data_IF_872348871841
#
_entry.id   IF_872348871841
#
_cell.length_a   1.000
_cell.length_b   1.000
_cell.length_c   1.000
_cell.angle_alpha   90.00
_cell.angle_beta   90.00
_cell.angle_gamma   90.00
#
_symmetry.space_group_name_H-M   'P 1'
#
loop_
_entity.id
_entity.type
_entity.pdbx_description
1 polymer ?
#
# COMPACT_ATOMS: atom_id res chain seq x y z
N UNK A 1 9.01 9.94 -22.07
CA UNK A 1 9.46 9.52 -20.66
C UNK A 1 8.59 10.24 -19.32
N UNK A 2 7.56 9.59 -18.89
CA UNK A 2 6.73 9.42 -18.04
C UNK A 2 6.28 8.67 -17.04
N UNK A 3 7.25 8.12 -16.00
CA UNK A 3 7.16 7.03 -15.06
C UNK A 3 5.71 6.99 -13.86
N UNK A 4 4.17 6.51 -15.10
CA UNK A 4 3.51 6.40 -14.37
C UNK A 4 3.57 5.09 -13.38
N UNK A 5 3.79 5.53 -12.21
CA UNK A 5 3.47 5.25 -10.65
C UNK A 5 3.30 4.10 -10.66
N UNK A 6 4.66 2.80 -10.32
CA UNK A 6 4.93 1.46 -10.48
C UNK A 6 4.52 1.09 -8.96
N UNK A 7 3.05 1.63 -8.66
CA UNK A 7 2.80 1.73 -6.94
C UNK A 7 2.63 0.38 -6.65
N UNK A 8 2.03 -1.23 -7.67
CA UNK A 8 1.22 -1.88 -6.61
C UNK A 8 1.32 -3.12 -7.90
N UNK A 9 3.06 -3.69 -7.86
CA UNK A 9 2.65 -5.12 -8.43
C UNK A 9 3.36 -6.43 -7.57
N UNK A 10 3.35 -5.94 -6.77
CA UNK A 10 4.32 -6.71 -5.72
C UNK A 10 3.64 -6.93 -4.35
N UNK A 11 2.23 -7.53 -3.76
CA UNK A 11 1.93 -8.04 -3.13
C UNK A 11 1.59 -9.07 -3.21
N UNK A 12 1.55 -10.16 -4.26
CA UNK A 12 0.88 -11.56 -4.45
C UNK A 12 1.88 -12.38 -5.09
N UNK A 13 3.07 -12.63 -4.38
CA UNK A 13 4.25 -13.56 -4.29
C UNK A 13 3.65 -14.72 -3.33
N UNK A 14 2.18 -15.32 -4.07
CA UNK A 14 1.68 -16.15 -3.07
C UNK A 14 1.59 -17.65 -3.86
N UNK A 15 2.51 -18.69 -3.58
CA UNK A 15 2.17 -19.91 -4.01
C UNK A 15 2.89 -20.59 -5.03
N UNK A 16 3.95 -20.85 -4.98
CA UNK A 16 4.36 -22.26 -5.71
C UNK A 16 4.43 -23.37 -4.57
N UNK A 17 3.68 -23.82 -4.07
CA UNK A 17 3.80 -25.37 -3.44
C UNK A 17 2.68 -25.80 -3.73
N UNK A 18 2.83 -26.44 -4.72
CA UNK A 18 2.55 -28.13 -5.57
C UNK A 18 3.45 -28.41 -6.53
N UNK A 19 3.99 -29.09 -5.99
CA UNK A 19 5.27 -29.84 -6.00
C UNK A 19 5.74 -31.31 -5.67
N UNK A 20 4.29 -32.04 -4.99
CA UNK A 20 5.04 -33.20 -4.67
C UNK A 20 5.61 -33.54 -3.33
N UNK A 21 5.18 -33.79 -2.09
CA UNK A 21 4.95 -35.16 -0.83
C UNK A 21 4.74 -34.41 -0.05
N UNK A 22 3.42 -34.76 0.42
CA UNK A 22 2.92 -35.72 1.36
C UNK A 22 2.53 -35.26 2.94
N UNK A 23 3.61 -33.83 3.02
CA UNK A 23 3.71 -33.26 4.77
C UNK A 23 2.24 -32.04 4.67
N UNK A 24 1.23 -32.33 3.96
CA UNK A 24 -0.40 -31.41 4.19
C UNK A 24 -0.82 -31.53 5.25
N UNK A 25 -0.55 -31.23 6.89
CA UNK A 25 -1.27 -31.10 8.47
C UNK A 25 -0.41 -30.04 9.00
N UNK A 26 0.78 -29.01 8.63
CA UNK A 26 1.05 -28.13 9.32
C UNK A 26 1.38 -26.99 8.25
N UNK A 27 0.27 -26.52 8.22
CA UNK A 27 0.10 -25.14 7.80
C UNK A 27 -0.15 -24.41 8.84
N UNK A 28 1.24 -23.68 9.45
CA UNK A 28 1.40 -23.62 10.66
C UNK A 28 0.59 -22.11 10.96
N UNK A 29 0.31 -22.16 12.07
CA UNK A 29 -0.45 -20.81 12.88
C UNK A 29 -0.26 -19.07 12.03
N UNK A 30 1.34 -19.84 11.79
CA UNK A 30 2.08 -18.28 11.19
C UNK A 30 1.57 -17.95 9.84
N UNK A 31 1.15 -18.77 9.15
CA UNK A 31 1.32 -18.63 7.63
C UNK A 31 -0.26 -18.21 7.63
N UNK A 32 -0.76 -18.63 8.56
CA UNK A 32 -2.86 -17.76 8.39
C UNK A 32 -2.43 -16.78 9.10
N UNK A 33 -2.11 -16.26 10.19
CA UNK A 33 -1.59 -15.19 10.84
C UNK A 33 -1.03 -14.24 9.91
N UNK A 34 -0.15 -14.58 9.06
CA UNK A 34 0.46 -13.74 8.14
C UNK A 34 -0.33 -13.03 7.25
N UNK A 35 -0.95 -14.76 6.55
CA UNK A 35 -2.55 -13.93 5.36
C UNK A 35 -2.99 -13.05 6.26
N UNK A 36 -3.90 -13.18 7.13
CA UNK A 36 -4.40 -12.26 7.80
C UNK A 36 -4.33 -10.77 7.84
N UNK A 37 -2.63 -10.30 8.07
CA UNK A 37 -2.50 -9.47 8.21
C UNK A 37 -2.58 -8.60 6.67
N UNK A 38 -1.85 -9.32 5.38
CA UNK A 38 -1.86 -9.55 4.45
C UNK A 38 -3.42 -9.19 3.56
N UNK A 39 -4.49 -9.70 4.32
CA UNK A 39 -6.00 -9.36 3.26
C UNK A 39 -6.25 -8.21 4.22
N UNK A 40 -5.72 -7.52 5.35
CA UNK A 40 -6.18 -6.13 5.83
C UNK A 40 -5.82 -5.24 5.61
N UNK A 41 -4.49 -5.53 5.27
CA UNK A 41 -3.83 -4.41 4.16
C UNK A 41 -4.60 -4.27 2.67
N UNK A 42 -4.40 -5.38 1.89
CA UNK A 42 -5.35 -5.59 0.11
C UNK A 42 -6.45 -5.11 0.27
N UNK A 43 -7.84 -5.21 1.49
CA UNK A 43 -8.46 -4.82 1.40
C UNK A 43 -9.05 -3.17 1.56
N UNK A 44 -8.00 -2.78 2.43
CA UNK A 44 -7.72 -0.76 2.50
C UNK A 44 -7.28 -0.51 1.31
N UNK A 45 -6.04 -0.82 0.97
CA UNK A 45 -5.07 -0.50 -0.54
C UNK A 45 -6.09 -0.42 -1.84
N UNK A 46 -7.03 -1.21 -1.73
CA UNK A 46 -7.63 -1.14 -3.24
C UNK A 46 -8.75 -0.06 -2.94
N UNK A 47 -8.98 0.58 -1.49
CA UNK A 47 -9.57 1.67 -1.75
C UNK A 47 -8.60 3.09 -1.31
N UNK A 48 -7.76 2.90 -0.90
CA UNK A 48 -6.68 3.83 -1.11
C UNK A 48 -5.92 4.42 -2.51
N UNK A 49 -6.12 2.83 -3.82
CA UNK A 49 -5.93 3.00 -5.31
C UNK A 49 -6.81 3.86 -5.37
N UNK A 50 -8.24 3.77 -5.23
CA UNK A 50 -9.53 4.46 -5.83
C UNK A 50 -9.27 5.71 -5.24
N UNK A 51 -8.69 6.02 -4.63
CA UNK A 51 -8.76 7.51 -3.51
C UNK A 51 -7.47 8.04 -4.52
N UNK A 52 -6.64 7.48 -4.56
CA UNK A 52 -5.29 8.11 -5.68
C UNK A 52 -6.16 8.30 -6.83
N UNK A 53 -6.55 7.72 -7.60
CA UNK A 53 -7.19 7.83 -8.74
C UNK A 53 -8.38 8.76 -9.25
N UNK A 54 -9.19 8.83 -7.91
CA UNK A 54 -9.92 10.38 -8.06
C UNK A 54 -8.90 11.71 -7.72
N UNK A 55 -7.80 11.48 -7.13
CA UNK A 55 -6.92 12.94 -6.78
C UNK A 55 -6.06 13.01 -8.39
N UNK A 56 -5.61 11.23 -9.20
CA UNK A 56 -5.00 11.93 -10.61
C UNK A 56 -5.95 12.97 -11.67
N UNK A 57 -7.17 12.07 -11.55
CA UNK A 57 -7.98 12.44 -12.51
C UNK A 57 -8.33 14.17 -12.58
N UNK A 58 -8.13 14.63 -10.64
CA UNK A 58 -8.52 15.90 -10.75
C UNK A 58 -7.59 16.82 -11.25
N UNK A 59 -6.34 16.53 -10.62
CA UNK A 59 -4.86 16.90 -11.51
C UNK A 59 -4.49 16.69 -12.88
N UNK A 60 -4.90 16.10 -13.27
CA UNK A 60 -5.01 16.15 -14.92
C UNK A 60 -5.81 16.85 -15.62
N UNK A 61 -6.84 17.31 -14.75
CA UNK A 61 -7.85 18.22 -15.49
C UNK A 61 -6.96 19.69 -15.17
N UNK A 62 -6.28 19.78 -13.92
CA UNK A 62 -5.74 21.29 -13.69
C UNK A 62 -4.79 20.85 -14.68
N UNK A 63 -4.09 20.76 -15.23
CA UNK A 63 -2.66 20.40 -15.86
C UNK A 63 -3.41 20.81 -17.22
N UNK A 64 -4.36 20.23 -17.61
CA UNK A 64 -4.78 20.38 -18.90
C UNK A 64 -5.24 21.83 -19.13
N UNK A 65 -5.34 23.07 -17.93
CA UNK A 65 -5.89 24.44 -17.88
C UNK A 65 -7.29 24.05 -17.86
N UNK A 66 -8.01 22.83 -17.33
CA UNK A 66 -9.73 23.20 -16.84
C UNK A 66 -9.60 23.35 -15.45
N UNK A 67 -10.38 24.24 -15.45
CA UNK A 67 -11.09 24.35 -13.95
C UNK A 67 -11.76 23.10 -13.03
N UNK A 68 -11.45 23.43 -11.68
CA UNK A 68 -11.64 22.30 -10.76
C UNK A 68 -11.07 23.20 -9.82
N UNK A 69 -12.40 22.82 -8.86
CA UNK A 69 -12.93 23.43 -7.53
C UNK A 69 -11.97 23.00 -6.46
N UNK A 70 -11.30 24.15 -5.68
CA UNK A 70 -10.43 23.29 -5.09
C UNK A 70 -10.75 22.52 -3.63
N UNK A 71 -11.82 23.17 -3.30
CA UNK A 71 -12.72 21.59 -2.54
C UNK A 71 -13.17 20.46 -2.77
N UNK A 72 -12.68 20.08 -3.37
CA UNK A 72 -12.93 18.69 -4.29
C UNK A 72 -11.51 18.16 -4.52
N UNK A 73 -10.38 19.02 -4.80
CA UNK A 73 -9.14 18.66 -4.60
C UNK A 73 -8.59 18.33 -2.98
N UNK A 74 -9.50 19.44 -1.91
CA UNK A 74 -8.99 19.17 -0.44
C UNK A 74 -10.16 17.77 -0.25
N UNK A 75 -11.31 17.45 -0.74
CA UNK A 75 -11.89 16.44 -0.37
C UNK A 75 -11.07 14.74 -0.62
N UNK A 76 -10.64 15.22 -2.35
CA UNK A 76 -9.84 13.98 -2.45
C UNK A 76 -8.48 13.46 -1.67
N UNK A 77 -7.78 14.55 -1.32
CA UNK A 77 -6.69 14.66 -0.51
C UNK A 77 -6.83 14.11 1.05
N UNK A 78 -8.25 14.62 1.44
CA UNK A 78 -8.90 13.73 2.80
C UNK A 78 -9.13 12.82 2.87
N UNK A 79 -9.79 12.26 1.80
CA UNK A 79 -10.25 11.24 1.34
C UNK A 79 -9.06 9.96 1.46
N UNK A 80 -7.77 10.29 0.71
CA UNK A 80 -6.66 9.62 0.72
C UNK A 80 -5.79 9.60 1.39
N UNK A 81 -5.93 10.13 2.74
CA UNK A 81 -5.60 10.59 3.92
C UNK A 81 -6.03 9.65 4.96
N UNK A 82 -7.16 9.83 5.35
CA UNK A 82 -7.75 9.54 5.99
C UNK A 82 -7.73 7.31 6.13
N UNK A 83 -7.56 6.73 4.82
CA UNK A 83 -7.38 5.91 4.40
C UNK A 83 -6.00 5.47 4.70
N UNK A 84 -5.19 6.35 4.29
CA UNK A 84 -3.71 6.04 4.55
C UNK A 84 -3.22 6.00 6.18
N UNK A 85 -4.05 7.12 7.01
CA UNK A 85 -3.83 6.69 8.20
C UNK A 85 -4.19 5.49 8.88
N UNK A 86 -5.34 4.78 8.36
CA UNK A 86 -6.06 3.41 8.38
C UNK A 86 -4.59 1.81 8.10
N UNK A 87 -4.25 2.26 6.60
CA UNK A 87 -3.36 1.24 6.13
C UNK A 87 -1.58 1.43 7.28
N UNK A 88 -1.60 2.41 6.96
CA UNK A 88 -0.11 2.94 7.74
C UNK A 88 0.18 1.74 9.02
N UNK A 89 -0.68 1.96 10.29
CA UNK A 89 -0.96 0.83 11.11
C UNK A 89 -0.65 -0.41 11.29
N UNK A 90 -1.49 -1.26 9.59
CA UNK A 90 -1.53 -2.34 9.45
C UNK A 90 -0.14 -2.89 8.88
N UNK A 91 0.30 -2.01 8.54
CA UNK A 91 1.94 -2.50 7.80
C UNK A 91 2.51 -2.42 8.32
N UNK A 92 2.48 -0.92 9.61
CA UNK A 92 3.35 -1.16 10.88
C UNK A 92 3.29 -2.75 12.11
N UNK A 93 1.90 -3.27 11.65
CA UNK A 93 1.29 -4.29 12.45
C UNK A 93 2.47 -5.58 11.49
N UNK A 94 2.16 -5.91 10.38
CA UNK A 94 3.19 -6.82 9.58
C UNK A 94 4.04 -6.89 10.09
N UNK A 95 5.09 -5.75 9.49
CA UNK A 95 6.41 -5.65 9.74
C UNK A 95 6.65 -5.83 11.25
N UNK A 96 5.86 -5.78 12.14
CA UNK A 96 6.62 -6.11 13.41
C UNK A 96 6.06 -7.29 13.81
N UNK A 97 4.46 -8.31 13.20
CA UNK A 97 4.90 -9.46 13.09
C UNK A 97 6.00 -10.35 12.49
N UNK A 98 6.64 -9.72 11.46
CA UNK A 98 7.41 -10.63 10.65
C UNK A 98 8.81 -10.32 11.45
N UNK A 99 9.40 -9.11 12.12
CA UNK A 99 10.52 -8.77 12.90
C UNK A 99 10.49 -9.99 13.82
N UNK A 100 9.15 -10.25 14.50
CA UNK A 100 8.74 -11.37 15.96
C UNK A 100 8.94 -12.84 15.32
N UNK A 101 8.63 -12.57 14.08
CA UNK A 101 8.73 -14.37 14.24
C UNK A 101 9.50 -14.73 12.90
N UNK A 102 10.94 -14.20 12.40
CA UNK A 102 11.19 -13.73 11.34
C UNK A 102 12.14 -15.17 11.28
N UNK A 103 12.47 -15.82 12.28
CA UNK A 103 13.18 -17.04 11.59
C UNK A 103 12.28 -17.83 11.30
N UNK A 104 11.14 -18.36 12.57
CA UNK A 104 10.18 -19.17 11.75
C UNK A 104 9.31 -18.98 10.63
N UNK A 105 9.41 -17.68 9.93
CA UNK A 105 8.61 -17.72 8.52
C UNK A 105 9.98 -17.76 7.75
N UNK A 106 11.49 -17.81 7.94
CA UNK A 106 12.27 -17.74 7.05
C UNK A 106 12.29 -19.37 6.68
N UNK A 107 12.24 -20.34 7.95
CA UNK A 107 12.40 -21.51 7.82
C UNK A 107 10.69 -22.66 7.07
N UNK A 108 9.82 -21.61 7.14
CA UNK A 108 8.73 -21.93 6.52
C UNK A 108 9.06 -21.23 4.78
N UNK A 109 9.89 -20.85 4.65
CA UNK A 109 10.30 -20.19 2.83
C UNK A 109 10.02 -18.77 2.83
N UNK A 110 9.56 -17.88 3.77
CA UNK A 110 9.12 -16.87 3.58
C UNK A 110 10.44 -15.76 3.57
N UNK A 111 10.73 -14.73 2.04
CA UNK A 111 11.77 -14.05 2.12
C UNK A 111 11.46 -12.43 3.42
N UNK A 112 11.64 -12.88 4.29
CA UNK A 112 11.25 -11.48 5.24
C UNK A 112 12.18 -10.32 5.09
N UNK A 113 13.02 -10.44 4.49
CA UNK A 113 14.03 -9.57 4.20
C UNK A 113 13.10 -8.47 2.89
N UNK A 114 13.00 -9.00 1.84
CA UNK A 114 12.23 -8.68 0.80
C UNK A 114 10.98 -8.06 1.61
N UNK A 115 9.92 -8.80 1.88
CA UNK A 115 9.24 -8.40 2.65
C UNK A 115 8.74 -6.88 3.44
N UNK A 116 10.40 -6.74 3.81
CA UNK A 116 10.08 -5.98 5.12
C UNK A 116 10.50 -4.47 3.95
N UNK A 117 11.41 -4.72 3.08
CA UNK A 117 11.78 -3.79 1.80
C UNK A 117 10.60 -3.20 1.20
N UNK A 118 9.50 -4.22 0.63
CA UNK A 118 8.40 -3.72 -0.31
C UNK A 118 7.24 -3.43 0.90
N UNK A 119 7.31 -3.54 2.01
CA UNK A 119 6.41 -2.80 3.43
C UNK A 119 6.92 -1.61 3.54
N UNK A 120 8.01 -0.70 3.69
CA UNK A 120 9.29 0.35 3.82
C UNK A 120 8.53 0.97 2.26
N UNK A 121 8.61 0.26 0.98
CA UNK A 121 8.25 0.97 0.03
C UNK A 121 6.90 1.34 -0.28
N UNK A 122 6.13 0.61 -0.05
CA UNK A 122 4.50 0.92 0.17
C UNK A 122 4.70 2.47 1.28
N UNK A 123 4.50 1.94 2.54
CA UNK A 123 4.76 3.35 3.70
C UNK A 123 5.43 4.56 3.09
N UNK A 124 6.32 4.73 2.33
CA UNK A 124 7.23 6.05 1.61
C UNK A 124 6.36 6.58 0.41
N UNK A 125 5.83 5.30 -0.11
CA UNK A 125 4.80 5.47 -1.50
C UNK A 125 3.43 7.13 -0.85
N UNK A 126 3.07 5.94 0.25
CA UNK A 126 2.12 6.37 0.97
C UNK A 126 1.83 7.76 1.61
N UNK A 127 2.98 8.23 2.10
CA UNK A 127 3.75 9.56 2.56
C UNK A 127 4.23 10.44 1.92
N UNK A 128 5.36 9.98 0.94
CA UNK A 128 5.59 10.91 -0.49
C UNK A 128 3.83 11.21 -1.13
N UNK A 129 3.18 10.77 -1.33
CA UNK A 129 1.41 11.02 -2.05
C UNK A 129 0.65 11.82 -1.10
N UNK A 130 0.45 12.09 0.55
CA UNK A 130 0.13 12.83 1.18
C UNK A 130 0.76 14.51 1.02
N UNK A 131 1.86 14.46 1.48
CA UNK A 131 2.89 15.42 0.90
C UNK A 131 2.81 16.22 -0.34
N UNK A 132 2.86 15.18 -1.41
CA UNK A 132 2.80 15.95 -2.54
C UNK A 132 1.50 16.29 -2.79
N UNK A 133 0.08 15.75 -2.47
CA UNK A 133 -1.22 16.30 -2.30
C UNK A 133 -1.25 17.88 -1.71
N UNK A 134 -1.04 17.43 -0.83
CA UNK A 134 -1.00 18.92 -0.03
C UNK A 134 -0.12 19.89 -0.91
N UNK A 135 0.91 19.78 -1.11
CA UNK A 135 2.06 20.65 -1.88
C UNK A 135 1.25 21.10 -3.31
N UNK A 136 0.64 20.10 -3.79
CA UNK A 136 -0.10 20.76 -4.92
C UNK A 136 -1.58 21.56 -4.50
N UNK A 137 -2.34 21.19 -3.14
CA UNK A 137 -3.40 21.71 -2.94
C UNK A 137 -2.49 23.77 -2.51
N UNK A 138 -1.80 23.51 -1.78
CA UNK A 138 -1.13 24.94 -1.15
C UNK A 138 -0.47 25.64 -2.24
N UNK A 139 -0.34 25.37 -3.52
CA UNK A 139 0.24 26.21 -4.94
C UNK A 139 -1.19 26.60 -5.83
N UNK A 140 -2.36 25.68 -5.22
CA UNK A 140 -3.68 25.90 -6.28
C UNK A 140 -4.32 27.05 -5.23
N UNK A 141 -3.91 27.42 -4.02
CA UNK A 141 -4.94 28.58 -3.45
C UNK A 141 -3.99 29.42 -3.15
N UNK A 142 -3.26 29.94 -3.48
CA UNK A 142 -2.26 30.71 -3.59
C UNK A 142 -1.47 31.29 -5.04
N UNK A 143 -2.26 30.88 -6.26
CA UNK A 143 -2.05 31.42 -7.43
C UNK A 143 -3.23 31.94 -7.64
#
# INVERSE_FOLDING_TARGET
MNKKYVVFMLIVSIIVIAGCSSTQKKQDVLGEEYQRYVDAINNDATSLEKSLDKWNILMEQVNKGGTVDILDMESAQRDYTDIANVIKPKIQSLKSFIATNEAKLKEAGFDTFQEKQDLDEVLSGIENNVRNMKTEIDKLSTG
#
